data_IF_170528851640
#
_entry.id   IF_170528851640
#
_cell.length_a   1.000
_cell.length_b   1.000
_cell.length_c   1.000
_cell.angle_alpha   90.00
_cell.angle_beta   90.00
_cell.angle_gamma   90.00
#
_symmetry.space_group_name_H-M   'P 1'
#
loop_
_entity.id
_entity.type
_entity.pdbx_description
1 polymer ?
#
# COMPACT_ATOMS: atom_id res chain seq x y z
N UNK A 1 11.59 -57.63 20.03
CA UNK A 1 10.27 -56.80 19.21
C UNK A 1 11.21 -56.07 19.61
N UNK A 2 11.92 -55.53 18.57
CA UNK A 2 12.81 -53.90 18.17
C UNK A 2 12.00 -52.75 17.49
N UNK A 3 11.43 -51.90 18.44
CA UNK A 3 10.43 -51.13 17.44
C UNK A 3 12.04 -49.73 17.26
N UNK A 4 11.61 -50.14 15.58
CA UNK A 4 12.64 -48.80 14.74
C UNK A 4 11.75 -47.61 14.45
N UNK A 5 11.95 -46.77 15.56
CA UNK A 5 11.41 -45.44 14.92
C UNK A 5 11.76 -44.36 14.43
N UNK A 6 11.30 -44.71 13.20
CA UNK A 6 12.26 -43.66 11.96
C UNK A 6 11.13 -42.85 11.52
N UNK A 7 10.68 -41.41 12.35
CA UNK A 7 10.51 -40.53 11.78
C UNK A 7 11.26 -39.79 10.75
N UNK A 8 11.00 -39.53 9.45
CA UNK A 8 11.17 -38.71 8.82
C UNK A 8 10.90 -36.99 9.46
N UNK A 9 12.11 -36.29 9.41
CA UNK A 9 11.98 -35.24 10.15
C UNK A 9 11.74 -34.06 8.82
N UNK A 10 10.35 -33.71 8.30
CA UNK A 10 9.65 -32.74 7.64
C UNK A 10 10.18 -31.78 8.22
N UNK A 11 11.08 -31.17 7.87
CA UNK A 11 11.77 -30.29 8.08
C UNK A 11 10.49 -29.29 7.25
N UNK A 12 9.45 -28.51 8.36
CA UNK A 12 8.81 -27.27 7.85
C UNK A 12 9.56 -26.21 7.42
N UNK A 13 10.67 -25.93 7.10
CA UNK A 13 11.68 -24.60 6.96
C UNK A 13 10.90 -23.42 6.95
N UNK A 14 10.49 -23.02 8.01
CA UNK A 14 10.13 -21.49 8.57
C UNK A 14 10.84 -20.88 7.39
N UNK A 15 10.82 -20.33 6.03
CA UNK A 15 10.40 -19.27 5.05
C UNK A 15 10.16 -17.85 6.05
N UNK A 16 11.84 -17.34 6.90
CA UNK A 16 11.76 -16.31 7.39
C UNK A 16 11.47 -15.21 6.01
N UNK A 17 10.03 -14.85 6.60
CA UNK A 17 9.68 -14.12 5.62
C UNK A 17 10.75 -12.32 5.31
N UNK A 18 11.25 -12.34 4.67
CA UNK A 18 12.25 -11.05 4.39
C UNK A 18 11.69 -10.08 4.58
N UNK A 19 12.05 -9.23 5.91
CA UNK A 19 11.39 -7.88 5.69
C UNK A 19 11.78 -6.90 4.90
N UNK A 20 10.72 -6.08 4.77
CA UNK A 20 10.34 -5.73 3.14
C UNK A 20 10.97 -4.53 3.57
N UNK A 21 11.60 -4.01 2.35
CA UNK A 21 12.46 -2.97 2.04
C UNK A 21 12.62 -1.94 2.53
N UNK A 22 13.31 -1.48 3.56
CA UNK A 22 13.48 -0.15 4.23
C UNK A 22 12.63 0.97 2.94
N UNK A 23 12.20 1.93 3.19
CA UNK A 23 12.10 3.48 2.47
C UNK A 23 13.42 4.20 2.04
N UNK A 24 14.17 4.44 1.16
CA UNK A 24 14.88 5.37 1.00
C UNK A 24 15.27 6.31 1.83
N UNK A 25 13.95 7.28 2.19
CA UNK A 25 14.50 8.40 2.97
C UNK A 25 14.88 7.51 4.28
N UNK A 26 14.11 6.45 5.02
CA UNK A 26 14.80 6.25 6.36
C UNK A 26 16.52 5.60 6.55
N UNK A 27 16.56 5.37 4.93
CA UNK A 27 17.62 4.84 4.65
C UNK A 27 18.76 5.79 4.87
N UNK A 28 18.73 6.96 4.33
CA UNK A 28 19.80 8.49 3.87
C UNK A 28 19.63 8.70 5.27
N UNK A 29 18.58 9.05 6.39
CA UNK A 29 18.52 9.16 7.82
C UNK A 29 19.46 8.51 8.80
N UNK A 30 19.64 7.25 8.40
CA UNK A 30 20.04 6.53 9.75
C UNK A 30 21.51 5.84 8.53
N UNK A 31 21.93 6.89 7.91
CA UNK A 31 23.29 6.57 6.97
C UNK A 31 23.37 5.27 6.57
N UNK A 32 22.66 4.63 5.92
CA UNK A 32 22.64 3.27 5.54
C UNK A 32 22.38 3.18 4.23
N UNK A 33 22.03 4.25 3.33
CA UNK A 33 21.77 4.35 1.85
C UNK A 33 22.94 4.23 1.45
N UNK A 34 23.39 3.27 0.39
CA UNK A 34 24.47 3.06 -0.75
C UNK A 34 23.82 3.26 -2.02
N UNK A 35 24.61 4.67 -3.08
CA UNK A 35 24.63 4.63 -4.09
C UNK A 35 24.37 3.47 -5.40
N UNK A 36 24.95 2.61 -4.47
CA UNK A 36 25.01 1.19 -5.74
C UNK A 36 24.20 0.13 -6.04
N UNK A 37 23.11 0.59 -4.19
CA UNK A 37 21.92 -0.56 -4.28
C UNK A 37 21.27 0.08 -4.61
N UNK A 38 20.82 1.02 -3.79
CA UNK A 38 19.62 1.88 -3.43
C UNK A 38 19.24 2.23 -5.33
N UNK A 39 18.58 1.51 -6.23
CA UNK A 39 18.18 2.14 -7.50
C UNK A 39 17.07 3.61 -7.48
N UNK A 40 17.06 4.21 -8.45
CA UNK A 40 16.06 5.05 -8.81
C UNK A 40 15.20 4.02 -8.63
N UNK A 41 14.45 4.55 -7.55
CA UNK A 41 12.85 4.18 -7.45
C UNK A 41 11.79 4.92 -8.73
N UNK A 42 10.78 4.07 -9.37
CA UNK A 42 10.20 4.91 -10.79
C UNK A 42 9.07 6.06 -10.43
N UNK A 43 10.09 7.25 -10.21
CA UNK A 43 8.76 8.24 -10.22
C UNK A 43 7.31 8.10 -11.31
N UNK A 44 6.33 7.44 -10.60
CA UNK A 44 5.09 8.15 -11.57
C UNK A 44 4.89 9.37 -11.36
N UNK A 45 3.60 10.12 -12.28
CA UNK A 45 2.98 10.89 -11.91
C UNK A 45 1.76 11.15 -11.10
N UNK A 46 1.66 12.06 -9.92
CA UNK A 46 0.44 11.82 -9.52
C UNK A 46 -1.27 12.05 -10.82
N UNK A 47 -2.15 11.78 -10.36
CA UNK A 47 -3.23 11.53 -10.66
C UNK A 47 -4.16 12.95 -10.27
N UNK A 48 -5.26 13.29 -11.18
CA UNK A 48 -5.57 14.81 -11.38
C UNK A 48 -6.79 14.53 -11.38
N UNK A 49 -7.97 14.49 -11.07
CA UNK A 49 -9.13 14.20 -11.54
C UNK A 49 -9.45 12.80 -12.40
N UNK A 50 -8.81 11.95 -11.92
CA UNK A 50 -8.79 10.66 -12.52
C UNK A 50 -10.41 9.91 -12.28
N UNK A 51 -10.23 9.17 -13.85
CA UNK A 51 -11.52 8.54 -13.73
C UNK A 51 -11.28 6.51 -13.83
N UNK A 52 -12.60 5.93 -13.24
CA UNK A 52 -12.29 4.52 -12.86
C UNK A 52 -11.90 3.98 -14.09
N UNK A 53 -10.56 3.13 -14.49
CA UNK A 53 -10.07 2.60 -15.71
C UNK A 53 -11.19 1.65 -16.44
N UNK A 54 -12.16 0.84 -15.60
CA UNK A 54 -13.29 0.09 -15.83
C UNK A 54 -14.44 0.75 -15.07
N UNK A 55 -15.72 0.34 -15.45
CA UNK A 55 -16.99 0.61 -14.50
C UNK A 55 -17.45 -0.48 -13.24
N UNK A 56 -17.43 0.40 -12.55
CA UNK A 56 -17.81 0.46 -10.74
C UNK A 56 -19.08 -0.26 -10.75
N UNK A 57 -19.60 -1.51 -10.10
CA UNK A 57 -19.94 -2.34 -10.36
C UNK A 57 -21.53 -1.86 -9.53
N UNK A 58 -21.33 -1.17 -8.65
CA UNK A 58 -22.58 -0.31 -7.62
C UNK A 58 -22.48 0.70 -7.71
N UNK A 59 -23.45 1.40 -6.94
CA UNK A 59 -23.80 2.46 -7.00
C UNK A 59 -22.67 2.77 -5.48
N UNK A 60 -22.71 1.77 -4.31
CA UNK A 60 -21.95 2.15 -3.38
C UNK A 60 -20.40 2.28 -3.82
N UNK A 61 -19.68 1.37 -4.55
CA UNK A 61 -18.37 1.13 -5.13
C UNK A 61 -18.40 2.68 -5.77
N UNK A 62 -19.68 3.31 -6.57
CA UNK A 62 -19.31 4.71 -6.85
C UNK A 62 -19.25 6.17 -6.13
N UNK A 63 -19.74 5.34 -4.81
CA UNK A 63 -19.84 6.73 -3.69
C UNK A 63 -18.71 6.52 -3.30
N UNK A 64 -18.22 5.35 -2.61
CA UNK A 64 -17.06 5.17 -2.34
C UNK A 64 -15.84 5.72 -3.45
N UNK A 65 -15.77 5.29 -4.48
CA UNK A 65 -14.20 6.22 -5.32
C UNK A 65 -15.02 7.64 -5.57
N UNK A 66 -16.04 8.08 -5.34
CA UNK A 66 -16.14 9.70 -5.14
C UNK A 66 -15.97 10.20 -4.24
N UNK A 67 -16.05 9.62 -3.15
CA UNK A 67 -15.20 9.85 -1.78
C UNK A 67 -14.12 10.45 -0.98
N UNK A 68 -13.51 9.12 -1.93
CA UNK A 68 -12.14 9.09 -1.56
C UNK A 68 -10.94 9.49 -2.51
N UNK A 69 -11.51 9.08 -3.69
CA UNK A 69 -10.19 9.61 -5.07
C UNK A 69 -9.77 11.09 -4.69
N UNK A 70 -10.59 12.24 -4.80
CA UNK A 70 -10.13 13.74 -4.31
C UNK A 70 -9.15 13.78 -3.09
N UNK A 71 -9.67 12.40 -2.11
CA UNK A 71 -8.52 12.95 -0.86
C UNK A 71 -7.38 11.99 -1.55
N UNK A 72 -7.27 11.06 -1.81
CA UNK A 72 -6.11 10.80 -2.10
C UNK A 72 -5.22 11.39 -3.51
N UNK A 73 -6.00 11.52 -4.18
CA UNK A 73 -5.09 13.01 -4.94
C UNK A 73 -4.18 14.08 -4.34
N UNK A 74 -5.55 14.64 -3.72
CA UNK A 74 -4.72 15.83 -2.97
C UNK A 74 -4.04 15.69 -1.55
N UNK A 75 -3.69 14.36 -1.48
CA UNK A 75 -2.39 13.62 -0.61
C UNK A 75 -1.86 13.07 -1.31
N UNK A 76 -1.39 13.27 -2.69
CA UNK A 76 -0.64 12.52 -3.93
C UNK A 76 -0.25 11.58 -3.54
N UNK A 77 -1.03 10.59 -3.38
CA UNK A 77 -0.98 9.48 -3.24
C UNK A 77 -1.03 8.40 -3.91
N UNK A 78 -2.07 9.01 -4.96
CA UNK A 78 -2.34 8.21 -6.57
C UNK A 78 -1.60 8.20 -7.13
N UNK A 79 -1.49 7.55 -7.99
CA UNK A 79 -0.38 7.77 -9.38
C UNK A 79 -0.80 6.37 -10.47
N UNK A 80 -1.12 6.96 -11.69
CA UNK A 80 -1.60 6.49 -12.59
C UNK A 80 -1.73 4.83 -12.52
N UNK A 81 -0.31 3.93 -12.18
CA UNK A 81 -0.58 2.64 -12.13
C UNK A 81 -1.52 2.52 -10.69
N UNK A 82 -1.96 3.34 -9.86
CA UNK A 82 -2.92 2.19 -8.55
C UNK A 82 -4.23 2.76 -8.79
N UNK A 83 -4.91 3.29 -9.95
CA UNK A 83 -5.81 3.71 -10.42
C UNK A 83 -6.75 2.04 -10.46
N UNK A 84 -6.09 0.95 -11.11
CA UNK A 84 -6.55 -0.24 -11.20
C UNK A 84 -7.14 -1.20 -10.32
N UNK A 85 -5.99 -0.74 -9.09
CA UNK A 85 -5.83 -1.79 -7.84
C UNK A 85 -7.07 -0.47 -6.80
N UNK A 86 -7.17 0.91 -7.14
CA UNK A 86 -8.32 1.62 -6.32
C UNK A 86 -9.52 0.84 -7.01
N UNK A 87 -9.41 0.80 -8.40
CA UNK A 87 -10.90 0.39 -8.49
C UNK A 87 -11.27 -0.96 -8.47
N UNK A 88 -10.86 -1.78 -8.05
CA UNK A 88 -10.90 -3.08 -7.47
C UNK A 88 -11.22 -3.25 -5.85
N UNK A 89 -10.63 -2.38 -5.27
CA UNK A 89 -11.09 -2.02 -4.01
C UNK A 89 -12.40 -1.18 -3.92
N UNK A 90 -12.76 -0.38 -4.25
CA UNK A 90 -14.10 0.05 -4.65
C UNK A 90 -15.34 -0.52 -4.81
N UNK A 91 -14.65 -1.72 -5.96
CA UNK A 91 -15.77 -2.57 -6.48
C UNK A 91 -15.85 -3.73 -4.86
N UNK A 92 -14.48 -3.86 -4.49
CA UNK A 92 -14.61 -4.20 -3.26
C UNK A 92 -15.42 -4.46 -2.36
N UNK A 93 -15.17 -2.78 -1.48
CA UNK A 93 -16.14 -1.95 -0.92
C UNK A 93 -17.44 -2.16 -0.83
N UNK A 94 -18.33 -2.06 -2.13
CA UNK A 94 -19.30 -2.17 -2.53
C UNK A 94 -20.06 -3.50 -2.22
N UNK A 95 -19.43 -4.36 -2.73
CA UNK A 95 -19.97 -5.85 -2.97
C UNK A 95 -20.11 -5.99 -0.88
N UNK A 96 -18.79 -5.34 -0.33
CA UNK A 96 -19.02 -5.59 1.36
C UNK A 96 -20.36 -5.08 1.55
N UNK A 97 -20.10 -3.82 1.27
CA UNK A 97 -21.70 -2.77 1.98
C UNK A 97 -22.56 -3.08 1.70
N UNK A 98 -22.85 -4.14 0.17
CA UNK A 98 -24.31 -5.10 -0.25
C UNK A 98 -24.52 -5.83 0.78
N UNK A 99 -23.71 -6.76 1.08
CA UNK A 99 -23.10 -7.14 2.04
C UNK A 99 -24.20 -7.27 3.34
N UNK A 100 -23.64 -6.47 4.13
CA UNK A 100 -24.07 -5.73 4.92
C UNK A 100 -25.51 -4.87 5.08
N UNK A 101 -25.77 -4.65 4.25
CA UNK A 101 -27.38 -3.89 3.88
C UNK A 101 -28.61 -5.02 3.62
N UNK A 102 -28.02 -6.38 3.13
CA UNK A 102 -28.96 -7.68 3.30
C UNK A 102 -29.02 -8.21 4.73
N UNK A 103 -28.23 -7.68 6.00
CA UNK A 103 -28.07 -8.36 7.12
C UNK A 103 -27.49 -9.39 6.64
N UNK A 104 -26.49 -9.65 6.24
CA UNK A 104 -25.66 -10.82 6.01
C UNK A 104 -24.09 -10.29 6.57
N UNK A 105 -23.54 -11.19 7.08
CA UNK A 105 -22.21 -10.59 7.41
C UNK A 105 -21.01 -11.24 6.26
N UNK A 106 -20.03 -10.99 5.90
CA UNK A 106 -18.78 -10.90 5.06
C UNK A 106 -18.03 -12.01 5.82
N UNK A 107 -17.79 -12.65 5.21
CA UNK A 107 -16.59 -13.69 5.50
C UNK A 107 -15.33 -12.96 5.93
N UNK A 108 -14.26 -13.37 7.03
CA UNK A 108 -13.31 -13.07 7.84
C UNK A 108 -12.28 -13.00 6.90
N UNK A 109 -12.45 -13.65 5.69
CA UNK A 109 -11.76 -14.13 4.42
C UNK A 109 -11.71 -12.11 3.73
N UNK A 110 -12.79 -12.19 3.15
CA UNK A 110 -13.41 -11.23 2.82
C UNK A 110 -12.84 -9.43 4.04
N UNK A 111 -13.40 -9.44 4.67
CA UNK A 111 -12.95 -8.76 6.00
C UNK A 111 -11.30 -8.33 6.20
N UNK A 112 -10.43 -8.99 5.97
CA UNK A 112 -8.86 -8.95 6.20
C UNK A 112 -8.60 -8.83 4.76
N UNK A 113 -9.11 -9.34 3.34
CA UNK A 113 -8.76 -8.35 2.54
C UNK A 113 -9.23 -7.04 2.19
N UNK A 114 -10.28 -6.76 2.04
CA UNK A 114 -10.56 -5.40 1.96
C UNK A 114 -9.38 -4.75 3.23
N UNK A 115 -9.63 -4.90 4.66
CA UNK A 115 -8.85 -4.19 5.57
C UNK A 115 -7.29 -4.16 4.67
N UNK A 116 -6.52 -5.37 4.44
CA UNK A 116 -5.42 -5.34 3.29
C UNK A 116 -5.19 -4.24 2.63
N UNK A 117 -6.35 -4.20 1.79
CA UNK A 117 -6.50 -2.84 0.89
C UNK A 117 -6.57 -1.72 1.21
N UNK A 118 -7.14 -1.29 2.04
CA UNK A 118 -7.71 -0.19 2.87
C UNK A 118 -6.36 0.50 3.26
N UNK A 119 -5.42 -0.55 4.08
CA UNK A 119 -3.98 -0.39 4.37
C UNK A 119 -2.85 0.03 3.57
N UNK A 120 -3.07 -0.51 2.24
CA UNK A 120 -2.07 -0.23 1.10
C UNK A 120 -2.40 1.32 0.51
N UNK A 121 -3.67 1.49 0.56
CA UNK A 121 -3.96 3.31 0.22
C UNK A 121 -3.83 4.30 1.61
N UNK A 122 -3.45 3.93 2.57
CA UNK A 122 -3.32 4.65 3.43
C UNK A 122 -4.91 5.02 4.52
N UNK A 123 -5.60 4.31 4.18
CA UNK A 123 -6.98 4.84 4.35
C UNK A 123 -7.19 3.99 5.78
N UNK A 124 -6.05 3.20 6.56
CA UNK A 124 -6.68 3.09 7.74
C UNK A 124 -5.15 3.94 8.72
N UNK A 125 -5.32 3.77 10.28
CA UNK A 125 -4.20 5.07 10.18
C UNK A 125 -3.21 4.24 10.50
N UNK A 126 -3.02 2.88 10.52
CA UNK A 126 -1.76 1.76 10.92
C UNK A 126 -0.81 2.28 9.34
N UNK A 127 -1.69 2.13 8.29
CA UNK A 127 -1.45 1.95 7.02
C UNK A 127 -0.97 3.69 6.24
N UNK A 128 -1.68 4.90 6.74
CA UNK A 128 -1.15 6.00 7.03
C UNK A 128 0.63 6.30 7.08
N UNK A 129 0.89 5.90 8.32
CA UNK A 129 2.69 5.31 8.58
C UNK A 129 3.50 4.94 7.47
N UNK A 130 2.76 4.37 6.42
CA UNK A 130 3.24 3.87 5.28
C UNK A 130 3.42 4.21 3.97
N UNK A 131 2.39 5.00 3.81
CA UNK A 131 2.56 5.61 2.67
C UNK A 131 2.89 6.71 2.27
N UNK A 132 3.89 6.55 1.42
CA UNK A 132 4.37 8.36 1.49
C UNK A 132 3.62 8.77 0.16
N UNK A 133 4.01 10.07 -0.22
CA UNK A 133 3.24 11.19 -0.93
C UNK A 133 4.02 11.34 -2.54
N UNK A 134 3.65 10.38 -3.33
CA UNK A 134 4.11 10.54 -4.86
C UNK A 134 4.93 11.91 -5.07
N UNK A 135 6.01 12.00 -5.83
CA UNK A 135 6.49 13.42 -6.40
C UNK A 135 6.41 14.60 -5.61
N UNK A 136 7.77 15.52 -6.02
CA UNK A 136 8.33 16.03 -5.61
C UNK A 136 9.19 15.89 -4.49
N UNK A 137 10.27 15.83 -4.68
CA UNK A 137 11.47 15.38 -3.25
C UNK A 137 11.10 16.89 -2.53
N UNK A 138 11.69 16.68 -1.40
CA UNK A 138 11.14 17.38 -0.09
C UNK A 138 11.84 18.75 -0.47
N UNK A 139 11.10 20.05 -0.65
CA UNK A 139 12.10 21.70 -0.25
C UNK A 139 13.15 21.13 0.09
N UNK A 140 14.12 21.43 -1.11
CA UNK A 140 15.87 22.15 -0.31
C UNK A 140 15.47 22.00 1.06
N UNK A 141 16.46 21.14 2.00
CA UNK A 141 16.11 21.59 3.05
C UNK A 141 17.14 23.16 3.17
N UNK A 142 16.34 23.80 4.09
CA UNK A 142 17.01 25.37 4.04
C UNK A 142 17.96 25.19 4.91
N UNK A 143 18.71 24.62 5.53
CA UNK A 143 20.15 24.59 6.05
C UNK A 143 20.71 24.08 4.99
N UNK A 144 20.91 23.72 4.14
CA UNK A 144 21.36 23.30 3.00
C UNK A 144 22.36 24.38 2.75
N UNK A 145 22.18 25.49 2.65
CA UNK A 145 23.24 26.50 2.53
C UNK A 145 23.87 27.42 3.21
N UNK A 146 24.12 26.43 4.43
CA UNK A 146 24.94 26.63 5.84
C UNK A 146 26.05 25.87 6.55
N UNK A 147 26.20 24.54 4.75
CA UNK A 147 27.15 23.74 4.91
C UNK A 147 28.40 23.80 4.06
N UNK A 148 28.64 24.90 3.00
CA UNK A 148 29.81 25.77 2.64
C UNK A 148 30.63 26.36 3.30
N UNK A 149 31.22 26.42 4.44
CA UNK A 149 32.69 26.71 4.44
C UNK A 149 33.33 26.39 4.24
N UNK A 150 33.91 26.90 3.20
CA UNK A 150 35.11 26.50 2.62
C UNK A 150 36.76 26.58 3.43
#
# INVERSE_FOLDING_TARGET
VTWRSGHPATGIGWRVMANPRKPKALKVLQGTSRKDRDGSEPEFRVTTGAKPPWPLASAEAVEFWNRNMPQLEAQRVMTAPDLDAFCLLANYHGASRRTWDRGEVPTAAEVTQLRMMLDRFGMTPAGRGGVSAAGEPPEANPFGALGVVD
#
